data_IF_694460703486
#
_entry.id   IF_694460703486
#
_cell.length_a   1.000
_cell.length_b   1.000
_cell.length_c   1.000
_cell.angle_alpha   90.00
_cell.angle_beta   90.00
_cell.angle_gamma   90.00
#
_symmetry.space_group_name_H-M   'P 1'
#
loop_
_entity.id
_entity.type
_entity.pdbx_description
1 polymer ?
#
# COMPACT_ATOMS: atom_id res chain seq x y z
N UNK A 1 61.58 8.05 35.47
CA UNK A 1 60.07 7.73 35.63
C UNK A 1 59.34 7.70 34.46
N UNK A 2 59.67 7.06 33.25
CA UNK A 2 58.83 7.03 32.27
C UNK A 2 57.19 6.36 31.73
N UNK A 3 56.45 6.83 31.57
CA UNK A 3 54.91 6.24 31.96
C UNK A 3 55.04 5.70 30.21
N UNK A 4 54.84 5.13 29.49
CA UNK A 4 54.58 4.51 28.47
C UNK A 4 53.04 4.49 28.56
N UNK A 5 52.89 5.28 27.57
CA UNK A 5 51.07 5.18 27.66
C UNK A 5 50.89 3.97 26.02
N UNK A 6 50.19 2.99 26.48
CA UNK A 6 49.90 2.08 25.50
C UNK A 6 48.49 2.37 24.46
N UNK A 7 48.21 2.87 23.70
CA UNK A 7 47.14 3.12 22.70
C UNK A 7 46.16 1.71 22.69
N UNK A 8 45.08 1.86 23.74
CA UNK A 8 44.13 0.66 23.29
C UNK A 8 43.53 1.13 21.98
N UNK A 9 43.68 0.25 21.18
CA UNK A 9 42.91 -0.54 19.93
C UNK A 9 41.79 -0.27 20.23
N UNK A 10 40.70 0.09 20.55
CA UNK A 10 39.19 -0.39 20.13
C UNK A 10 39.01 -0.69 19.00
N UNK A 11 38.67 -2.02 18.89
CA UNK A 11 38.17 -3.13 17.64
C UNK A 11 37.02 -2.42 17.88
N UNK A 12 36.36 -1.64 17.34
CA UNK A 12 35.09 -1.34 16.89
C UNK A 12 34.44 -2.87 15.97
N UNK A 13 33.86 -4.25 16.22
CA UNK A 13 33.56 -5.18 15.29
C UNK A 13 32.14 -4.23 14.53
N UNK A 14 31.96 -3.92 13.66
CA UNK A 14 30.97 -4.33 12.31
C UNK A 14 30.23 -5.38 12.79
N UNK A 15 29.21 -5.09 13.83
CA UNK A 15 27.88 -6.19 13.68
C UNK A 15 26.99 -6.43 12.24
N UNK A 16 27.77 -7.43 11.61
CA UNK A 16 27.22 -7.58 10.73
C UNK A 16 25.37 -8.45 10.88
N UNK A 17 24.76 -7.84 11.40
CA UNK A 17 23.55 -8.00 11.18
C UNK A 17 22.83 -8.82 9.96
N UNK A 18 22.94 -10.22 9.74
CA UNK A 18 22.98 -11.30 9.04
C UNK A 18 21.37 -10.61 8.01
N UNK A 19 20.96 -10.35 7.37
CA UNK A 19 19.25 -9.51 7.20
C UNK A 19 18.70 -11.06 6.18
N UNK A 20 17.46 -11.23 6.44
CA UNK A 20 16.76 -12.54 6.34
C UNK A 20 16.64 -12.54 4.67
N UNK A 21 16.70 -13.21 3.90
CA UNK A 21 16.45 -13.02 2.45
C UNK A 21 15.68 -14.11 2.40
N UNK A 22 14.76 -13.77 0.85
CA UNK A 22 13.15 -14.25 0.44
C UNK A 22 13.23 -14.02 -0.42
N UNK A 23 13.14 -14.96 -1.42
CA UNK A 23 12.34 -15.05 -3.29
C UNK A 23 10.56 -15.17 -3.00
N UNK A 24 10.34 -14.46 -3.61
CA UNK A 24 8.83 -14.50 -3.96
C UNK A 24 8.10 -14.32 -5.52
N UNK A 25 7.93 -15.27 -5.95
CA UNK A 25 8.03 -15.95 -7.20
C UNK A 25 6.87 -16.02 -7.62
N UNK A 26 5.68 -15.78 -6.58
CA UNK A 26 4.40 -16.59 -7.08
C UNK A 26 3.33 -15.92 -6.41
N UNK A 27 3.65 -14.16 -6.60
CA UNK A 27 2.92 -12.87 -5.84
C UNK A 27 2.15 -11.95 -6.94
N UNK A 28 2.99 -12.64 -7.93
CA UNK A 28 2.82 -11.64 -9.57
C UNK A 28 2.67 -12.19 -10.45
N UNK A 29 1.97 -12.18 -11.55
CA UNK A 29 2.57 -12.86 -13.03
C UNK A 29 3.74 -12.31 -13.48
N UNK A 30 4.14 -10.71 -13.47
CA UNK A 30 5.32 -10.46 -14.49
C UNK A 30 6.37 -10.88 -13.20
N UNK A 31 6.65 -10.06 -12.67
CA UNK A 31 7.54 -10.26 -11.14
C UNK A 31 7.73 -11.33 -10.56
N UNK A 32 9.33 -11.27 -10.49
CA UNK A 32 9.37 -12.09 -9.08
C UNK A 32 10.27 -11.36 -8.36
N UNK A 33 9.83 -11.23 -6.61
CA UNK A 33 10.12 -10.18 -5.73
C UNK A 33 11.31 -10.80 -5.01
N UNK A 34 12.54 -10.42 -4.77
CA UNK A 34 13.96 -10.65 -3.89
C UNK A 34 13.60 -9.27 -2.60
N UNK A 35 13.36 -10.14 -1.03
CA UNK A 35 13.40 -8.83 -0.42
C UNK A 35 14.78 -9.54 0.39
N UNK A 36 15.10 -8.24 1.06
CA UNK A 36 16.11 -8.38 2.51
C UNK A 36 15.67 -7.82 3.18
N UNK A 37 15.83 -8.38 4.60
CA UNK A 37 14.19 -7.84 5.60
C UNK A 37 15.22 -7.58 7.17
N UNK A 38 15.46 -6.86 7.62
CA UNK A 38 16.09 -7.10 9.39
C UNK A 38 15.60 -8.20 10.89
N UNK A 39 14.77 -8.41 10.27
CA UNK A 39 13.54 -9.13 11.33
C UNK A 39 12.60 -9.89 11.17
N UNK A 40 13.09 -11.58 11.56
CA UNK A 40 11.99 -12.43 11.34
C UNK A 40 11.81 -12.76 12.44
N UNK A 41 10.32 -13.38 12.87
CA UNK A 41 10.24 -14.34 13.45
C UNK A 41 9.62 -15.61 12.97
N UNK A 42 8.64 -16.63 14.13
CA UNK A 42 8.54 -17.83 13.42
C UNK A 42 7.42 -17.28 12.24
N UNK A 43 6.45 -16.52 12.11
CA UNK A 43 5.66 -16.60 11.80
C UNK A 43 4.90 -14.72 10.66
N UNK A 44 5.98 -13.83 10.76
CA UNK A 44 5.92 -12.50 10.59
C UNK A 44 7.55 -12.00 10.53
N UNK A 45 7.84 -11.23 9.50
CA UNK A 45 8.76 -10.52 9.29
C UNK A 45 8.39 -9.18 9.51
N UNK A 46 9.42 -8.01 9.42
CA UNK A 46 9.07 -6.83 9.80
C UNK A 46 10.26 -5.58 10.20
N UNK A 47 10.21 -4.42 9.71
CA UNK A 47 11.12 -3.60 10.00
C UNK A 47 12.04 -3.21 8.49
N UNK A 48 13.41 -2.99 8.52
CA UNK A 48 13.83 -2.57 7.29
C UNK A 48 14.20 -3.22 6.29
N UNK A 49 13.77 -2.98 5.23
CA UNK A 49 13.77 -3.95 4.42
C UNK A 49 14.34 -3.38 3.13
N UNK A 50 15.01 -4.02 2.19
CA UNK A 50 15.04 -3.97 0.74
C UNK A 50 14.61 -4.68 -0.47
N UNK A 51 13.76 -4.27 -1.30
CA UNK A 51 12.92 -5.07 -2.11
C UNK A 51 13.52 -4.76 -3.70
N UNK A 52 13.78 -5.85 -4.43
CA UNK A 52 14.18 -5.93 -5.69
C UNK A 52 13.09 -6.77 -6.70
N UNK A 53 12.60 -5.78 -7.56
CA UNK A 53 12.10 -6.48 -8.39
C UNK A 53 12.85 -7.18 -9.74
N UNK A 54 12.69 -8.56 -10.37
CA UNK A 54 13.04 -8.78 -11.26
C UNK A 54 11.73 -9.31 -12.29
N UNK A 55 11.87 -8.60 -13.59
CA UNK A 55 10.70 -9.45 -15.06
C UNK A 55 11.40 -10.69 -15.24
N UNK A 56 9.78 -11.32 -15.06
CA UNK A 56 10.01 -12.86 -15.20
C UNK A 56 10.39 -13.52 -16.82
N UNK A 57 9.77 -12.31 -17.83
CA UNK A 57 10.32 -12.65 -19.29
C UNK A 57 11.12 -12.09 -20.00
N UNK A 58 12.05 -11.39 -18.91
CA UNK A 58 13.51 -10.85 -19.91
C UNK A 58 14.24 -10.72 -19.12
N UNK A 59 14.00 -11.18 -17.27
CA UNK A 59 15.08 -11.57 -16.65
C UNK A 59 15.87 -10.20 -15.96
N UNK A 60 15.20 -8.75 -16.82
CA UNK A 60 15.48 -7.58 -16.06
C UNK A 60 15.43 -7.36 -14.41
N UNK A 61 16.73 -6.81 -14.04
CA UNK A 61 16.59 -6.38 -12.64
C UNK A 61 16.14 -5.11 -12.62
N UNK A 62 15.18 -4.68 -11.60
CA UNK A 62 14.99 -3.59 -11.51
C UNK A 62 15.86 -2.38 -10.25
N UNK A 63 16.15 -1.25 -10.26
CA UNK A 63 16.28 -0.74 -9.09
C UNK A 63 16.54 -0.88 -8.07
N UNK A 64 16.80 -1.21 -6.73
CA UNK A 64 15.98 -1.62 -5.04
C UNK A 64 15.29 -0.40 -4.60
N UNK A 65 14.20 -0.82 -4.43
CA UNK A 65 13.38 -0.31 -3.25
C UNK A 65 13.61 -0.23 -1.75
N UNK A 66 13.62 1.23 -1.06
CA UNK A 66 13.67 0.59 0.71
C UNK A 66 12.23 0.94 0.80
N UNK A 67 11.93 0.41 2.10
CA UNK A 67 11.11 0.65 3.01
C UNK A 67 11.54 0.48 4.74
N UNK A 68 11.03 1.07 5.32
CA UNK A 68 11.60 0.77 6.98
C UNK A 68 10.36 0.37 7.61
N UNK A 69 9.57 0.68 7.44
CA UNK A 69 8.28 -0.53 8.73
C UNK A 69 7.70 -1.62 7.65
N UNK A 70 8.28 -2.19 6.48
CA UNK A 70 7.67 -3.21 5.60
C UNK A 70 7.32 -4.29 6.53
N UNK A 71 6.08 -5.29 6.63
CA UNK A 71 5.81 -6.39 7.27
C UNK A 71 5.14 -7.53 6.44
N UNK A 72 5.04 -9.09 6.48
CA UNK A 72 4.44 -9.70 6.25
C UNK A 72 4.57 -10.68 7.34
N UNK A 73 3.57 -11.43 7.21
CA UNK A 73 3.47 -12.79 8.02
C UNK A 73 3.53 -14.30 6.93
N UNK A 74 4.10 -15.51 7.24
CA UNK A 74 4.45 -16.82 6.20
C UNK A 74 3.83 -17.50 6.79
N UNK A 75 3.43 -18.36 6.01
CA UNK A 75 2.84 -19.30 6.49
C UNK A 75 3.79 -19.85 7.62
N UNK A 76 3.00 -21.55 8.42
CA UNK A 76 3.87 -21.80 9.87
C UNK A 76 4.65 -22.75 8.63
N UNK A 77 6.04 -22.95 9.04
CA UNK A 77 7.00 -23.73 8.78
C UNK A 77 7.26 -23.57 7.22
N UNK A 78 7.38 -22.42 6.80
CA UNK A 78 7.65 -22.07 5.19
C UNK A 78 9.12 -21.17 5.25
N UNK A 79 9.31 -20.73 6.63
CA UNK A 79 10.66 -20.07 6.81
C UNK A 79 12.06 -20.45 6.42
N UNK A 80 12.08 -22.13 6.37
CA UNK A 80 13.30 -22.28 5.74
C UNK A 80 13.55 -22.87 4.40
N UNK A 81 12.59 -22.91 3.40
CA UNK A 81 12.05 -22.71 2.01
C UNK A 81 12.79 -21.75 1.45
N UNK A 82 12.99 -21.98 0.48
CA UNK A 82 13.89 -21.08 -0.85
C UNK A 82 12.98 -19.96 -1.24
N UNK A 83 11.68 -20.82 -1.82
CA UNK A 83 10.75 -20.24 -1.76
C UNK A 83 9.31 -20.19 -0.68
N UNK A 84 8.67 -19.06 -0.03
CA UNK A 84 8.07 -18.54 1.07
C UNK A 84 6.52 -18.45 1.01
N UNK A 85 6.01 -18.94 1.45
CA UNK A 85 4.60 -18.52 0.82
C UNK A 85 3.60 -17.50 2.48
N UNK A 86 3.47 -16.63 1.93
CA UNK A 86 2.48 -15.68 2.56
C UNK A 86 1.60 -16.15 2.96
N UNK A 87 1.41 -15.53 4.27
CA UNK A 87 -0.24 -15.70 4.70
C UNK A 87 -0.67 -14.65 4.11
N UNK A 88 -2.71 -14.56 3.97
CA UNK A 88 -3.25 -14.21 3.65
C UNK A 88 -3.78 -12.71 4.14
N UNK A 89 -3.57 -12.84 5.23
CA UNK A 89 -3.70 -11.78 5.98
C UNK A 89 -3.23 -10.33 6.49
N UNK A 90 -2.40 -10.51 5.57
CA UNK A 90 -1.12 -9.21 5.60
C UNK A 90 -0.92 -9.33 4.10
N UNK A 91 -1.43 -8.54 2.82
CA UNK A 91 -1.04 -8.27 1.98
C UNK A 91 0.40 -7.39 1.12
N UNK A 92 1.24 -7.69 1.49
CA UNK A 92 2.91 -7.09 1.73
C UNK A 92 2.73 -6.20 -0.21
N UNK A 93 2.31 -6.90 -1.19
CA UNK A 93 2.38 -6.44 -2.03
C UNK A 93 1.20 -5.80 -3.11
N UNK A 94 1.19 -4.96 -3.86
CA UNK A 94 -0.49 -5.14 -4.65
C UNK A 94 0.15 -4.66 -5.46
N UNK A 95 0.04 -5.29 -6.91
CA UNK A 95 0.63 -5.08 -8.29
C UNK A 95 -0.65 -4.39 -9.41
N UNK A 96 -0.65 -3.26 -9.39
CA UNK A 96 -1.78 -2.92 -9.86
C UNK A 96 -1.30 -1.61 -11.15
N UNK A 97 -2.38 -1.24 -12.28
CA UNK A 97 -1.84 0.20 -13.00
C UNK A 97 -2.69 1.19 -12.18
N UNK A 98 -1.86 1.71 -11.17
CA UNK A 98 -2.42 3.30 -10.56
C UNK A 98 -2.57 4.47 -11.24
N UNK A 99 -1.56 4.48 -12.06
CA UNK A 99 -1.35 5.74 -12.90
C UNK A 99 -2.09 6.03 -14.20
N UNK A 100 -2.68 4.43 -14.98
CA UNK A 100 -3.46 4.24 -15.71
C UNK A 100 -2.68 4.57 -17.21
N UNK A 101 -1.61 4.48 -17.34
CA UNK A 101 -0.49 4.80 -18.53
C UNK A 101 -0.26 2.37 -18.94
N UNK A 102 -0.51 1.79 -18.87
CA UNK A 102 -0.63 0.64 -18.85
C UNK A 102 0.68 -0.04 -18.50
N UNK A 103 1.24 0.32 -17.66
CA UNK A 103 2.54 -0.43 -17.18
C UNK A 103 2.27 -1.10 -15.45
N UNK A 104 2.28 -2.19 -15.20
CA UNK A 104 2.15 -2.41 -13.92
C UNK A 104 2.89 -1.88 -12.87
N UNK A 105 2.29 -1.05 -11.88
CA UNK A 105 3.08 -0.45 -10.58
C UNK A 105 3.15 -1.36 -9.31
N UNK A 106 3.46 -1.12 -8.28
CA UNK A 106 3.38 -1.48 -7.62
C UNK A 106 3.17 -0.51 -5.85
N UNK A 107 2.31 -0.99 -5.02
CA UNK A 107 1.89 -0.45 -3.87
C UNK A 107 2.91 -1.59 -3.05
N UNK A 108 3.62 -0.99 -1.67
CA UNK A 108 4.36 -1.76 -0.77
C UNK A 108 3.63 -1.47 0.63
N UNK A 109 3.81 -2.30 1.63
CA UNK A 109 3.22 -2.00 2.66
C UNK A 109 4.48 -0.99 3.72
N UNK A 110 3.72 0.13 4.26
CA UNK A 110 4.97 0.81 4.71
C UNK A 110 4.04 1.42 6.22
N UNK A 111 3.68 0.84 6.58
CA UNK A 111 3.31 1.11 8.31
C UNK A 111 2.03 0.06 8.67
N UNK A 112 2.50 -0.96 9.35
CA UNK A 112 1.63 -1.61 10.34
C UNK A 112 2.47 -1.11 12.14
N UNK A 113 1.25 -0.40 12.55
CA UNK A 113 1.72 -0.38 13.82
C UNK A 113 1.16 -2.07 14.49
N UNK A 114 1.87 -2.50 15.33
CA UNK A 114 1.48 -3.69 15.96
C UNK A 114 0.28 -4.06 16.26
N UNK A 115 -0.69 -3.46 16.74
CA UNK A 115 -1.60 -3.55 17.58
C UNK A 115 -2.63 -2.14 16.29
N UNK A 116 -2.27 -1.91 15.09
CA UNK A 116 -3.47 -1.43 14.18
C UNK A 116 -3.79 -2.41 13.14
N UNK A 117 -5.18 -2.49 12.77
CA UNK A 117 -5.70 -3.61 11.54
C UNK A 117 -5.57 -2.26 10.28
N UNK A 118 -5.47 -1.62 10.87
CA UNK A 118 -5.25 -0.57 9.31
C UNK A 118 -3.25 -0.60 8.96
N UNK A 119 -3.28 -0.91 7.87
CA UNK A 119 -1.97 -1.51 6.93
C UNK A 119 -1.90 0.15 6.34
N UNK A 120 -0.83 0.92 6.16
CA UNK A 120 -0.89 1.91 4.98
C UNK A 120 0.61 1.25 4.13
N UNK A 121 0.03 1.93 2.69
CA UNK A 121 0.94 1.48 1.71
C UNK A 121 1.50 3.06 0.88
N UNK A 122 2.84 2.70 0.91
CA UNK A 122 3.52 3.58 -0.11
C UNK A 122 3.51 3.07 -2.01
N UNK A 123 2.76 3.92 -2.55
CA UNK A 123 2.65 3.70 -3.89
C UNK A 123 3.80 3.83 -5.08
N UNK A 124 4.66 2.70 -5.76
CA UNK A 124 5.59 3.19 -6.10
C UNK A 124 5.19 3.25 -8.00
N UNK A 125 5.25 3.99 -8.97
CA UNK A 125 4.99 4.07 -10.25
C UNK A 125 6.09 3.49 -11.04
N UNK A 126 5.90 2.45 -11.97
CA UNK A 126 7.34 2.49 -13.09
C UNK A 126 7.40 3.38 -14.05
N UNK A 127 8.30 4.16 -14.03
CA UNK A 127 8.62 5.48 -14.97
C UNK A 127 9.34 4.27 -16.17
N UNK A 128 8.73 4.44 -17.44
CA UNK A 128 9.23 3.53 -18.99
C UNK A 128 10.12 4.31 -18.97
N UNK A 129 10.45 5.38 -18.93
CA UNK A 129 11.52 6.25 -19.95
C UNK A 129 12.63 6.16 -18.81
N UNK A 130 12.42 6.19 -17.48
CA UNK A 130 13.76 5.69 -15.87
C UNK A 130 14.18 4.47 -15.97
N UNK A 131 12.78 3.48 -16.43
CA UNK A 131 13.08 2.01 -16.75
C UNK A 131 13.21 1.85 -14.79
N UNK A 132 12.45 2.20 -14.11
CA UNK A 132 12.60 1.95 -12.64
C UNK A 132 11.18 2.39 -11.87
N UNK A 133 10.78 2.23 -10.93
CA UNK A 133 10.17 2.26 -10.13
C UNK A 133 10.15 3.44 -9.18
N UNK A 134 9.64 4.52 -8.83
CA UNK A 134 9.46 6.10 -8.06
C UNK A 134 8.12 5.65 -7.69
N UNK A 135 8.89 6.25 -5.97
CA UNK A 135 7.71 6.93 -4.97
C UNK A 135 6.68 7.63 -5.64
N UNK A 136 5.37 7.69 -5.35
CA UNK A 136 4.58 8.57 -5.91
C UNK A 136 4.37 9.15 -4.52
N UNK A 137 4.19 10.55 -4.46
CA UNK A 137 3.75 11.02 -3.03
C UNK A 137 2.21 11.20 -3.44
N UNK A 138 2.04 11.79 -4.13
CA UNK A 138 0.34 11.95 -4.23
C UNK A 138 -0.72 10.91 -4.17
N UNK A 139 -0.31 9.70 -4.73
CA UNK A 139 -0.89 8.52 -4.76
C UNK A 139 -0.97 7.73 -2.80
N UNK A 140 0.11 7.89 -2.72
CA UNK A 140 0.84 7.70 -1.41
C UNK A 140 0.13 8.49 0.03
N UNK A 141 0.35 9.75 -0.17
CA UNK A 141 -0.55 10.61 0.93
C UNK A 141 -2.26 10.48 0.82
N UNK A 142 -2.98 9.70 -0.57
CA UNK A 142 -4.44 9.54 -0.73
C UNK A 142 -4.24 8.33 0.41
N UNK A 143 -3.52 7.73 0.10
CA UNK A 143 -3.30 5.78 0.93
C UNK A 143 -3.43 6.03 2.51
N UNK A 144 -2.45 7.32 2.83
CA UNK A 144 -2.60 7.77 4.05
C UNK A 144 -3.55 8.53 4.84
N UNK A 145 -4.16 9.58 4.15
CA UNK A 145 -5.15 10.06 4.39
C UNK A 145 -6.57 9.58 4.46
N UNK A 146 -6.75 8.84 3.70
CA UNK A 146 -8.13 7.78 3.64
C UNK A 146 -7.72 6.21 4.51
N UNK A 147 -6.67 6.30 5.11
CA UNK A 147 -6.30 4.99 5.81
C UNK A 147 -7.09 3.61 5.36
N UNK A 148 -6.80 3.82 3.87
CA UNK A 148 -7.11 2.53 2.94
C UNK A 148 -6.48 2.39 1.78
N UNK A 149 -6.36 0.91 1.63
CA UNK A 149 -5.94 0.77 -0.03
C UNK A 149 -6.81 1.28 -1.29
N UNK A 150 -6.34 1.85 -1.91
CA UNK A 150 -7.15 2.27 -3.18
C UNK A 150 -7.51 1.07 -4.17
N UNK A 151 -8.56 1.43 -4.23
CA UNK A 151 -9.47 0.44 -5.73
C UNK A 151 -8.91 1.03 -6.60
N UNK A 152 -8.17 0.47 -7.86
CA UNK A 152 -7.84 0.65 -8.98
C UNK A 152 -9.53 0.54 -10.28
N UNK A 153 -10.12 1.70 -10.94
CA UNK A 153 -11.13 1.50 -11.81
C UNK A 153 -10.79 1.54 -13.06
N UNK A 154 -10.25 1.10 -14.03
CA UNK A 154 -9.05 0.83 -14.95
C UNK A 154 -10.27 1.40 -16.19
N UNK A 155 -11.48 1.43 -16.10
CA UNK A 155 -12.69 1.75 -17.16
C UNK A 155 -13.09 3.37 -17.33
N UNK A 156 -13.24 3.52 -16.08
CA UNK A 156 -13.14 4.97 -15.37
C UNK A 156 -11.67 6.01 -15.32
N UNK A 157 -10.91 5.20 -15.30
CA UNK A 157 -9.71 5.35 -15.00
C UNK A 157 -9.67 6.28 -13.57
N UNK A 158 -10.25 5.55 -12.25
CA UNK A 158 -10.56 6.28 -11.22
C UNK A 158 -10.06 5.41 -10.06
N UNK A 159 -8.97 5.86 -9.05
CA UNK A 159 -8.70 5.56 -8.03
C UNK A 159 -9.84 5.53 -7.04
N UNK A 160 -9.83 4.52 -6.29
CA UNK A 160 -11.44 4.06 -5.23
C UNK A 160 -10.62 4.26 -3.71
N UNK A 161 -11.45 4.82 -2.76
CA UNK A 161 -11.34 5.03 -1.45
C UNK A 161 -12.42 4.77 -0.97
N UNK A 162 -12.42 3.77 -0.06
CA UNK A 162 -13.55 3.29 0.85
C UNK A 162 -13.19 3.36 2.09
N UNK A 163 -14.04 4.11 2.93
CA UNK A 163 -13.72 4.74 4.64
C UNK A 163 -15.27 4.34 5.19
N UNK A 164 -15.14 3.73 5.98
CA UNK A 164 -15.73 3.50 7.09
C UNK A 164 -15.43 4.26 8.67
N UNK A 165 -16.75 5.09 9.28
CA UNK A 165 -16.30 5.71 10.30
C UNK A 165 -16.98 5.00 11.43
N UNK A 166 -16.96 4.89 12.45
CA UNK A 166 -17.34 4.10 13.38
C UNK A 166 -18.23 2.62 12.82
N UNK A 167 -19.53 2.12 13.27
CA UNK A 167 -20.16 1.29 12.95
C UNK A 167 -21.21 1.70 11.23
N UNK A 168 -21.00 2.99 11.22
CA UNK A 168 -22.29 3.62 10.43
C UNK A 168 -22.55 4.44 9.48
N UNK A 169 -21.53 5.30 8.91
CA UNK A 169 -20.67 6.06 7.83
C UNK A 169 -20.11 5.57 7.02
N UNK A 170 -20.25 5.06 5.82
CA UNK A 170 -19.87 4.82 4.66
C UNK A 170 -19.54 6.02 3.62
N UNK A 171 -18.20 6.03 3.48
CA UNK A 171 -17.75 6.96 2.22
C UNK A 171 -16.91 6.86 1.48
N UNK A 172 -17.54 6.66 0.41
CA UNK A 172 -16.57 6.57 -1.37
C UNK A 172 -16.13 7.97 -1.43
N UNK A 173 -14.88 7.63 -1.60
CA UNK A 173 -14.34 8.72 -3.05
C UNK A 173 -13.16 8.65 -3.68
N UNK A 174 -13.41 9.30 -5.28
CA UNK A 174 -13.00 8.62 -6.55
C UNK A 174 -12.39 10.22 -6.63
N UNK A 175 -10.78 9.38 -7.25
CA UNK A 175 -10.18 10.46 -7.91
C UNK A 175 -9.54 9.72 -9.07
N UNK A 176 -9.57 11.28 -10.03
CA UNK A 176 -8.67 11.13 -11.58
C UNK A 176 -7.22 11.37 -11.22
N UNK A 177 -6.87 10.98 -11.84
CA UNK A 177 -5.60 10.69 -11.98
C UNK A 177 -5.31 11.23 -13.36
N UNK A 178 -4.38 12.21 -12.85
CA UNK A 178 -4.00 13.51 -13.95
C UNK A 178 -2.75 13.53 -14.12
N UNK A 179 -2.01 13.15 -15.50
CA UNK A 179 -0.64 12.96 -15.73
C UNK A 179 0.49 14.29 -15.34
N UNK A 180 1.13 14.29 -14.53
CA UNK A 180 2.13 14.56 -14.04
C UNK A 180 1.59 15.92 -13.12
N UNK A 181 0.18 15.08 -12.15
CA UNK A 181 -0.31 15.78 -11.10
C UNK A 181 -0.82 15.16 -10.21
N UNK A 182 -0.65 15.56 -8.93
CA UNK A 182 -1.20 15.11 -8.32
C UNK A 182 -2.73 14.46 -8.27
N UNK A 183 -3.63 13.29 -7.98
CA UNK A 183 -4.94 12.42 -8.17
C UNK A 183 -5.76 13.48 -7.67
N UNK A 184 -7.25 14.07 -8.06
CA UNK A 184 -8.12 14.93 -7.89
C UNK A 184 -9.10 14.36 -7.75
N UNK A 185 -9.51 14.44 -6.36
CA UNK A 185 -10.76 14.39 -5.88
C UNK A 185 -12.07 15.20 -6.83
N UNK A 186 -12.94 13.85 -7.62
CA UNK A 186 -14.02 14.36 -8.33
C UNK A 186 -15.16 13.78 -7.89
N UNK A 187 -15.29 12.81 -6.61
CA UNK A 187 -16.38 12.09 -6.45
C UNK A 187 -16.53 11.53 -4.85
N UNK A 188 -17.51 12.61 -4.27
CA UNK A 188 -17.54 11.66 -2.38
C UNK A 188 -19.33 11.46 -2.30
N UNK A 189 -19.34 10.27 -2.05
CA UNK A 189 -20.48 9.61 -1.87
C UNK A 189 -20.21 9.29 0.09
N UNK A 190 -20.97 9.97 0.66
CA UNK A 190 -21.50 9.29 2.10
C UNK A 190 -22.66 8.74 2.51
N UNK A 191 -22.71 7.51 3.01
CA UNK A 191 -24.13 6.80 3.46
C UNK A 191 -24.21 7.04 4.94
N UNK A 192 -24.82 7.08 5.67
CA UNK A 192 -25.42 7.56 6.76
C UNK A 192 -26.42 6.84 7.62
N UNK A 193 -26.25 6.05 8.29
CA UNK A 193 -26.97 4.78 8.74
C UNK A 193 -27.66 4.79 10.06
N UNK A 194 -26.72 5.56 10.75
CA UNK A 194 -26.90 6.07 12.19
C UNK A 194 -28.57 6.44 12.94
N UNK A 195 -29.20 6.73 11.55
CA UNK A 195 -30.96 7.15 12.47
C UNK A 195 -31.45 5.72 12.59
N UNK A 196 -32.43 5.47 13.16
CA UNK A 196 -32.82 4.16 13.05
C UNK A 196 -33.70 3.77 11.94
N UNK A 197 -34.59 5.01 11.66
CA UNK A 197 -35.36 4.66 10.63
C UNK A 197 -35.02 5.03 9.11
N UNK A 198 -33.91 5.71 9.06
CA UNK A 198 -33.95 6.55 7.91
C UNK A 198 -32.05 6.35 7.44
N UNK A 199 -31.97 6.50 5.94
CA UNK A 199 -30.55 6.67 5.79
C UNK A 199 -30.63 8.15 5.30
N UNK A 200 -29.52 8.74 5.66
CA UNK A 200 -28.81 9.94 4.76
C UNK A 200 -27.65 9.63 3.66
N UNK A 201 -27.70 10.16 2.59
CA UNK A 201 -27.34 10.28 1.86
C UNK A 201 -26.79 11.50 1.90
N UNK A 202 -25.35 11.86 1.33
CA UNK A 202 -24.61 13.30 0.62
C UNK A 202 -23.84 12.51 -0.41
N UNK A 203 -24.16 13.32 -1.79
CA UNK A 203 -23.30 12.89 -2.53
C UNK A 203 -22.49 14.35 -3.10
N UNK A 204 -21.53 14.10 -3.08
CA UNK A 204 -20.69 15.34 -3.78
C UNK A 204 -20.10 15.44 -5.13
N UNK A 205 -20.62 15.81 -5.73
CA UNK A 205 -19.64 15.87 -7.59
C UNK A 205 -19.32 17.48 -8.09
N UNK A 206 -17.31 16.75 -8.32
CA UNK A 206 -16.40 17.78 -8.79
C UNK A 206 -16.79 18.36 -10.70
N UNK A 207 -17.89 19.07 -11.01
CA UNK A 207 -18.04 18.85 -12.79
C UNK A 207 -18.20 20.71 -12.74
N UNK A 208 -17.68 21.13 -13.92
CA UNK A 208 -17.44 22.17 -14.47
C UNK A 208 -16.59 23.58 -13.41
N UNK A 209 -15.79 22.90 -13.05
CA UNK A 209 -14.92 22.98 -11.64
C UNK A 209 -15.51 23.52 -10.54
N UNK A 210 -16.67 23.38 -10.03
CA UNK A 210 -17.50 23.49 -8.87
C UNK A 210 -18.24 22.14 -8.26
N UNK A 211 -17.75 22.72 -7.09
CA UNK A 211 -18.47 21.41 -6.02
C UNK A 211 -19.77 21.49 -6.08
N UNK A 212 -20.98 20.52 -6.79
CA UNK A 212 -22.06 20.35 -5.96
C UNK A 212 -22.41 19.01 -5.45
N UNK A 213 -23.57 19.41 -4.09
CA UNK A 213 -23.17 18.43 -3.18
C UNK A 213 -24.98 18.92 -3.03
N UNK A 214 -25.30 17.41 -3.05
CA UNK A 214 -26.99 16.76 -2.82
C UNK A 214 -27.00 15.65 -1.62
N UNK A 215 -27.89 16.49 -0.17
CA UNK A 215 -28.24 15.36 0.31
C UNK A 215 -29.62 14.76 0.55
N UNK A 216 -29.67 13.88 0.42
CA UNK A 216 -30.87 13.06 0.81
C UNK A 216 -31.54 12.11 1.78
N UNK A 217 -32.63 11.93 2.69
CA UNK A 217 -33.50 11.26 3.33
C UNK A 217 -34.09 10.00 2.85
N UNK A 218 -33.85 9.18 3.27
CA UNK A 218 -34.88 8.28 2.32
C UNK A 218 -35.15 7.43 3.95
N UNK A 219 -36.49 6.68 4.17
CA UNK A 219 -36.90 5.99 4.92
C UNK A 219 -35.89 4.29 4.70
N UNK A 220 -35.53 3.56 5.44
CA UNK A 220 -35.01 2.63 5.35
C UNK A 220 -34.92 1.23 4.51
N UNK A 221 -36.23 0.93 4.82
CA UNK A 221 -37.18 0.21 4.05
C UNK A 221 -37.22 0.28 2.29
N UNK A 222 -37.18 1.66 2.09
CA UNK A 222 -37.41 1.81 0.93
C UNK A 222 -35.71 2.11 0.24
N UNK A 223 -34.65 2.65 0.76
CA UNK A 223 -33.42 2.54 0.50
C UNK A 223 -32.91 1.25 0.12
N UNK A 224 -33.21 0.23 1.05
CA UNK A 224 -32.45 -1.23 1.07
C UNK A 224 -32.88 -2.05 -0.20
N UNK A 225 -34.35 -1.52 -0.56
CA UNK A 225 -34.87 -2.69 -1.88
C UNK A 225 -34.04 -2.02 -2.90
N UNK A 226 -33.63 -0.58 -2.63
CA UNK A 226 -33.26 -0.83 -5.00
C UNK A 226 -31.75 -0.28 -4.95
N UNK A 227 -31.51 -1.48 -3.82
CA UNK A 227 -29.89 -1.63 -3.49
C UNK A 227 -29.58 -3.40 -3.57
N UNK A 228 -30.49 -4.32 -4.27
CA UNK A 228 -30.30 -5.43 -4.53
C UNK A 228 -30.69 -6.08 -6.00
#
# INVERSE_FOLDING_TARGET
MYYKFLPFLSVIGSLCFAQNHFELNDISEKYNVNIDIATCSKNECFGKTTIILKDKNTSKIFPRISSDNFTFNIEPDSLNSKNIKLADEIVPFIFEDFNFDGYQDVALINASSRNSTQFLYDIFIFEAAEKQFLLNNGMTALVKENFTMLTVDSERKRLIAHLKSGCCLQITKEYEVISGRDPLMVYEFEEDTRDAENVVTKKTDFTDYKWFTKTTKYPKEVYYKETK
#
